data_IF_713689884857
#
_entry.id   IF_713689884857
#
_cell.length_a   1.000
_cell.length_b   1.000
_cell.length_c   1.000
_cell.angle_alpha   90.00
_cell.angle_beta   90.00
_cell.angle_gamma   90.00
#
_symmetry.space_group_name_H-M   'P 1'
#
loop_
_entity.id
_entity.type
_entity.pdbx_description
1 polymer ?
#
# COMPACT_ATOMS: atom_id res chain seq x y z
N UNK A 1 4.02 -11.84 -8.47
CA UNK A 1 2.91 -11.73 -7.26
C UNK A 1 1.23 -12.12 -7.61
N UNK A 2 0.86 -11.85 -7.34
CA UNK A 2 -0.17 -11.99 -7.50
C UNK A 2 -1.27 -10.88 -7.14
N UNK A 3 -2.92 -11.14 -7.35
CA UNK A 3 -3.65 -9.88 -7.04
C UNK A 3 -3.97 -9.41 -5.53
N UNK A 4 -3.42 -10.59 -4.48
CA UNK A 4 -3.51 -10.56 -3.14
C UNK A 4 -3.40 -9.29 -2.51
N UNK A 5 -4.73 -8.38 -1.58
CA UNK A 5 -4.32 -7.24 -0.72
C UNK A 5 -3.50 -7.73 0.31
N UNK A 6 -2.74 -7.21 0.76
CA UNK A 6 -1.49 -7.34 1.95
C UNK A 6 -2.52 -6.71 2.92
N UNK A 7 -3.74 -6.04 3.49
CA UNK A 7 -4.23 -5.85 4.35
C UNK A 7 -5.64 -6.57 4.18
N UNK A 8 -6.50 -6.74 3.55
CA UNK A 8 -7.98 -7.36 3.88
C UNK A 8 -7.65 -8.92 3.52
N UNK A 9 -6.49 -9.15 2.18
CA UNK A 9 -6.26 -10.72 2.31
C UNK A 9 -6.94 -10.88 1.17
N UNK A 10 -7.63 -10.37 0.02
CA UNK A 10 -9.18 -10.37 -0.82
C UNK A 10 -7.97 -10.51 -2.39
N UNK A 11 -8.61 -11.30 -3.02
CA UNK A 11 -8.01 -10.94 -4.01
C UNK A 11 -8.60 -10.87 -5.40
N UNK A 12 -8.05 -10.07 -6.11
CA UNK A 12 -7.92 -8.95 -7.44
C UNK A 12 -7.16 -9.47 -8.44
N UNK A 13 -7.89 -8.67 -9.65
CA UNK A 13 -7.19 -8.92 -10.74
C UNK A 13 -5.88 -8.25 -10.69
N UNK A 14 -4.78 -7.75 -11.26
CA UNK A 14 -3.81 -7.05 -10.73
C UNK A 14 -3.93 -5.66 -11.41
N UNK A 15 -4.52 -5.88 -12.18
CA UNK A 15 -5.12 -3.74 -12.72
C UNK A 15 -6.35 -3.37 -11.86
N UNK A 16 -6.70 -4.24 -10.60
CA UNK A 16 -7.10 -3.68 -9.77
C UNK A 16 -6.56 -3.41 -8.50
N UNK A 17 -5.31 -3.60 -8.52
CA UNK A 17 -4.58 -3.18 -7.32
C UNK A 17 -3.24 -2.23 -7.49
N UNK A 18 -3.05 -1.64 -6.44
CA UNK A 18 -1.73 -1.01 -6.53
C UNK A 18 -0.39 -1.20 -5.88
N UNK A 19 0.77 -0.64 -6.30
CA UNK A 19 2.37 -1.50 -5.87
C UNK A 19 2.17 -0.45 -4.70
N UNK A 20 2.60 -0.85 -3.20
CA UNK A 20 2.51 0.79 -2.08
C UNK A 20 3.52 -0.01 -1.39
N UNK A 21 4.66 1.29 -0.41
CA UNK A 21 5.69 0.58 -0.15
C UNK A 21 4.88 0.95 1.73
N UNK A 22 5.37 -0.34 2.25
CA UNK A 22 5.03 -0.37 3.75
C UNK A 22 5.23 1.06 4.22
N UNK A 23 6.79 1.22 4.07
CA UNK A 23 7.26 2.48 4.84
C UNK A 23 7.46 3.86 3.40
N UNK A 24 6.41 4.72 3.40
CA UNK A 24 6.70 5.79 2.45
C UNK A 24 7.66 6.14 2.43
N UNK A 25 7.92 6.39 0.81
CA UNK A 25 9.86 6.90 0.43
C UNK A 25 9.95 8.23 0.82
N UNK A 26 8.83 8.85 0.74
CA UNK A 26 8.43 10.73 1.39
C UNK A 26 9.03 10.08 3.05
N UNK A 27 8.98 9.51 3.60
CA UNK A 27 9.20 9.19 4.93
C UNK A 27 10.57 8.01 5.59
N UNK A 28 11.44 8.19 4.67
CA UNK A 28 12.30 7.48 4.77
C UNK A 28 12.46 6.07 3.87
N UNK A 29 11.41 5.28 3.51
CA UNK A 29 11.34 4.04 2.86
C UNK A 29 12.21 4.10 1.82
N UNK A 30 12.54 2.55 1.70
CA UNK A 30 13.29 2.55 0.51
C UNK A 30 12.64 1.85 -0.57
N UNK A 31 12.68 1.54 -1.56
CA UNK A 31 12.35 1.10 -2.83
C UNK A 31 13.02 -0.30 -3.64
N UNK A 32 12.54 -1.27 -2.27
CA UNK A 32 13.15 -2.53 -2.35
C UNK A 32 12.12 -3.51 -2.27
N UNK A 33 12.14 -4.98 -2.16
CA UNK A 33 11.01 -5.67 -2.44
C UNK A 33 10.61 -5.92 -0.79
N UNK A 34 11.67 -6.19 -0.02
CA UNK A 34 10.62 -5.70 1.30
C UNK A 34 10.21 -4.77 1.88
N UNK A 35 10.15 -3.45 1.23
CA UNK A 35 9.55 -2.93 1.55
C UNK A 35 8.25 -2.30 0.50
N UNK A 36 7.31 -3.07 -0.49
CA UNK A 36 6.54 -2.74 -1.15
C UNK A 36 5.69 -4.33 -1.22
N UNK A 37 4.36 -3.68 -0.70
CA UNK A 37 3.41 -4.71 -0.90
C UNK A 37 2.25 -4.06 -1.42
N UNK A 38 1.19 -5.32 -1.98
CA UNK A 38 -0.02 -5.23 -2.99
C UNK A 38 -1.68 -4.79 -2.09
N UNK A 39 -1.64 -3.53 -2.56
CA UNK A 39 -3.07 -2.99 -1.74
C UNK A 39 -4.18 -2.77 -3.26
N UNK A 40 -5.25 -3.33 -2.59
CA UNK A 40 -6.63 -2.95 -3.37
C UNK A 40 -6.58 -1.36 -3.12
N UNK A 41 -7.40 -1.25 -4.01
CA UNK A 41 -7.69 0.56 -4.21
C UNK A 41 -7.88 0.81 -3.50
N UNK A 42 -9.17 0.19 -2.61
CA UNK A 42 -9.57 0.56 -1.34
C UNK A 42 -8.16 1.19 -0.26
N UNK A 43 -7.86 -0.41 -0.13
CA UNK A 43 -7.24 -0.15 1.34
C UNK A 43 -5.51 0.36 0.92
N UNK A 44 -5.27 1.04 -0.52
CA UNK A 44 -4.38 1.81 -0.87
C UNK A 44 -4.51 2.99 -0.48
N UNK A 45 -6.23 4.12 -0.60
CA UNK A 45 -6.34 4.72 -0.75
C UNK A 45 -6.56 5.20 1.13
N UNK A 46 -6.97 4.45 1.79
CA UNK A 46 -7.26 4.25 3.42
C UNK A 46 -5.76 4.20 4.29
N UNK A 47 -4.78 3.46 3.50
CA UNK A 47 -3.50 3.84 4.22
C UNK A 47 -3.11 5.04 4.03
N UNK A 48 -3.03 5.28 2.47
CA UNK A 48 -2.53 6.79 2.10
C UNK A 48 -3.11 7.65 3.09
N UNK A 49 -4.04 7.93 3.87
CA UNK A 49 -5.04 8.84 4.32
C UNK A 49 -4.39 8.89 5.86
N UNK A 50 -3.99 7.68 6.12
CA UNK A 50 -3.42 7.38 7.76
C UNK A 50 -2.32 7.58 7.62
N UNK A 51 -1.10 7.84 6.39
CA UNK A 51 0.13 8.04 6.23
C UNK A 51 0.09 9.21 6.18
N UNK A 52 -0.81 10.54 5.91
CA UNK A 52 -0.17 11.52 4.98
C UNK A 52 -1.82 12.41 5.66
N UNK A 53 -2.82 11.89 5.27
CA UNK A 53 -3.84 12.80 5.47
C UNK A 53 -4.59 13.24 7.19
N UNK A 54 -4.16 12.07 8.29
CA UNK A 54 -4.74 12.52 9.57
C UNK A 54 -3.77 13.00 10.26
N UNK A 55 -2.87 13.11 9.73
CA UNK A 55 -1.68 13.37 11.03
C UNK A 55 -1.95 14.35 11.76
N UNK A 56 -1.97 14.38 12.60
CA UNK A 56 -2.22 15.98 13.37
C UNK A 56 -0.68 16.45 14.23
N UNK A 57 0.03 16.36 13.46
CA UNK A 57 1.35 16.96 13.53
C UNK A 57 1.40 18.11 12.97
#
# INVERSE_FOLDING_TARGET
MNGQCAICLRLFYPSEVDIDHVKPLALGGEDVEENVQILCKHCHKTKTAMDFGKRPF
#
